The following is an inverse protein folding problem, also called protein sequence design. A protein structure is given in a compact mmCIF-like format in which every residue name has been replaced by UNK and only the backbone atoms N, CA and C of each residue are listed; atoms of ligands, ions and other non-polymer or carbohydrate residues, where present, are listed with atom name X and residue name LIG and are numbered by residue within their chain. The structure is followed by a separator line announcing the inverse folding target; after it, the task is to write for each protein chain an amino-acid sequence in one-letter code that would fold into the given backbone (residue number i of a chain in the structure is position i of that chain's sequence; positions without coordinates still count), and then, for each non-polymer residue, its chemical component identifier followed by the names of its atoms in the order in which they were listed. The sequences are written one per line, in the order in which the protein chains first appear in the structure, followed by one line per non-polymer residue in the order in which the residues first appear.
data_IF_549457089738
#
_entry.id   IF_549457089738
#
_cell.length_a   1.000
_cell.length_b   1.000
_cell.length_c   1.000
_cell.angle_alpha   90.00
_cell.angle_beta   90.00
_cell.angle_gamma   90.00
#
_symmetry.space_group_name_H-M   'P 1'
#
loop_
_entity.id
_entity.type
_entity.pdbx_description
1 polymer ?
#
# COMPACT_ATOMS: atom_id res chain seq x y z
N UNK A 1 0.98 -18.98 -8.76
CA UNK A 1 1.94 -18.84 -10.03
C UNK A 1 3.66 -18.91 -9.54
N UNK A 2 4.16 -19.34 -10.65
CA UNK A 2 5.80 -18.88 -10.40
C UNK A 2 6.28 -17.45 -9.53
N UNK A 3 5.83 -16.43 -10.02
CA UNK A 3 5.88 -15.55 -9.18
C UNK A 3 4.97 -14.93 -7.91
N UNK A 4 4.36 -15.40 -8.15
CA UNK A 4 3.86 -15.56 -6.57
C UNK A 4 4.28 -16.47 -5.62
N UNK A 5 4.42 -17.40 -6.09
CA UNK A 5 5.44 -18.45 -5.05
C UNK A 5 6.71 -17.36 -4.76
N UNK A 6 7.59 -17.16 -5.35
CA UNK A 6 9.31 -16.67 -5.15
C UNK A 6 8.81 -15.07 -4.64
N UNK A 7 7.57 -14.52 -4.50
CA UNK A 7 7.15 -13.30 -3.98
C UNK A 7 6.88 -13.48 -2.67
N UNK A 8 6.29 -14.85 -2.56
CA UNK A 8 5.99 -15.13 -0.99
C UNK A 8 7.63 -16.10 -0.29
N UNK A 9 8.12 -16.47 -0.95
CA UNK A 9 9.19 -16.97 -0.40
C UNK A 9 10.66 -15.76 0.30
N UNK A 10 10.02 -14.69 -0.75
CA UNK A 10 10.88 -13.38 -0.53
C UNK A 10 10.58 -12.84 0.74
N UNK A 11 8.93 -12.46 1.03
CA UNK A 11 8.25 -11.93 2.33
C UNK A 11 8.35 -12.47 3.62
N UNK A 12 8.68 -14.40 3.59
CA UNK A 12 8.45 -15.21 4.47
C UNK A 12 10.18 -14.89 4.69
N UNK A 13 10.81 -14.25 4.22
CA UNK A 13 12.25 -14.48 4.52
C UNK A 13 13.04 -15.69 4.07
N UNK A 14 12.87 -15.96 3.44
CA UNK A 14 13.36 -17.48 2.85
C UNK A 14 14.49 -17.23 1.99
N UNK A 15 14.56 -16.46 1.01
CA UNK A 15 15.36 -15.65 0.47
C UNK A 15 15.40 -14.17 0.66
N UNK A 16 16.18 -13.76 1.38
CA UNK A 16 16.49 -12.46 2.03
C UNK A 16 17.14 -11.41 1.40
N UNK A 17 17.54 -10.65 1.66
CA UNK A 17 17.64 -9.31 0.74
C UNK A 17 19.28 -9.42 0.95
N UNK A 18 19.87 -9.31 -0.51
CA UNK A 18 21.27 -9.40 -0.79
C UNK A 18 21.63 -10.67 -1.13
N UNK A 19 20.56 -11.80 -0.71
CA UNK A 19 20.73 -12.88 -1.19
C UNK A 19 20.14 -13.11 -3.07
N UNK A 20 20.81 -13.96 -3.82
CA UNK A 20 20.60 -14.04 -5.25
C UNK A 20 19.37 -15.30 -5.15
N UNK A 21 18.36 -15.00 -5.77
CA UNK A 21 17.36 -16.47 -6.55
C UNK A 21 18.13 -17.45 -6.86
N UNK A 22 17.17 -18.48 -6.97
CA UNK A 22 18.31 -20.23 -7.89
C UNK A 22 18.28 -19.78 -9.02
N UNK A 23 19.22 -19.99 -10.11
CA UNK A 23 19.04 -19.79 -10.97
C UNK A 23 17.86 -20.49 -11.70
N UNK A 24 17.92 -19.98 -13.22
CA UNK A 24 16.73 -20.25 -14.43
C UNK A 24 17.07 -21.82 -14.43
N UNK A 25 17.59 -22.52 -14.27
CA UNK A 25 17.58 -24.08 -14.30
C UNK A 25 17.04 -24.77 -13.60
N UNK A 26 17.94 -24.12 -11.77
CA UNK A 26 17.07 -24.62 -10.81
C UNK A 26 15.62 -24.55 -10.39
N UNK A 27 15.22 -23.31 -11.28
CA UNK A 27 13.93 -22.82 -11.05
C UNK A 27 13.08 -23.14 -12.24
N UNK A 28 13.15 -24.01 -13.27
CA UNK A 28 12.87 -24.89 -14.56
C UNK A 28 12.54 -26.40 -13.44
N UNK A 29 13.81 -26.81 -13.10
CA UNK A 29 13.90 -27.95 -12.23
C UNK A 29 12.52 -28.58 -11.01
N UNK A 30 12.51 -27.05 -10.49
CA UNK A 30 11.47 -26.68 -9.10
C UNK A 30 10.23 -26.95 -9.38
N UNK A 31 10.06 -26.16 -10.68
CA UNK A 31 8.47 -26.31 -11.09
C UNK A 31 8.00 -26.94 -12.22
N UNK A 32 9.38 -27.93 -12.29
CA UNK A 32 9.05 -29.05 -13.33
C UNK A 32 8.34 -28.17 -14.78
N UNK A 33 8.94 -27.16 -15.47
CA UNK A 33 8.85 -25.66 -16.48
C UNK A 33 9.82 -25.69 -17.43
N UNK A 34 9.63 -24.96 -18.61
CA UNK A 34 10.52 -24.42 -19.60
C UNK A 34 10.79 -22.94 -19.00
N UNK A 35 11.56 -22.83 -19.58
CA UNK A 35 12.55 -21.45 -19.20
C UNK A 35 11.62 -20.05 -19.46
N UNK A 36 10.96 -20.36 -20.64
CA UNK A 36 9.95 -18.93 -20.47
C UNK A 36 9.02 -18.50 -19.10
N UNK A 37 8.00 -19.08 -18.64
CA UNK A 37 7.76 -18.84 -17.39
C UNK A 37 8.34 -18.77 -16.06
N UNK A 38 9.18 -19.09 -16.27
CA UNK A 38 10.90 -18.65 -15.29
C UNK A 38 10.91 -17.05 -15.57
N UNK A 39 11.63 -16.87 -16.45
CA UNK A 39 11.55 -15.85 -17.06
C UNK A 39 10.51 -14.39 -17.14
N UNK A 40 9.76 -15.01 -17.10
CA UNK A 40 8.44 -14.26 -16.96
C UNK A 40 8.21 -13.93 -15.80
N UNK A 41 8.07 -14.83 -15.05
CA UNK A 41 8.59 -14.30 -13.31
C UNK A 41 9.13 -13.49 -13.39
N UNK A 42 10.19 -13.64 -13.38
CA UNK A 42 11.84 -12.92 -12.91
C UNK A 42 11.16 -11.54 -13.05
N UNK A 43 10.92 -10.96 -14.41
CA UNK A 43 10.65 -10.11 -14.89
C UNK A 43 9.53 -9.23 -14.56
N UNK A 44 8.74 -10.01 -14.11
CA UNK A 44 8.07 -9.49 -13.33
C UNK A 44 8.01 -9.30 -11.62
N UNK A 45 8.77 -9.89 -11.13
CA UNK A 45 9.10 -9.43 -9.66
C UNK A 45 10.68 -8.36 -10.03
N UNK A 46 11.35 -8.15 -11.08
CA UNK A 46 12.29 -6.89 -11.27
C UNK A 46 11.31 -5.66 -11.40
N UNK A 47 9.88 -5.92 -12.12
CA UNK A 47 8.91 -4.52 -12.69
C UNK A 47 8.83 -4.28 -10.92
N UNK A 48 8.07 -4.86 -10.41
CA UNK A 48 7.87 -4.49 -8.69
C UNK A 48 8.98 -4.18 -7.86
N UNK A 49 10.30 -4.55 -8.59
CA UNK A 49 11.43 -3.98 -7.66
C UNK A 49 11.95 -5.23 -6.96
N UNK A 50 11.38 -5.84 -6.33
CA UNK A 50 11.24 -6.67 -5.67
C UNK A 50 13.12 -7.37 -5.78
N UNK A 51 13.58 -7.36 -7.36
CA UNK A 51 15.04 -7.90 -8.03
C UNK A 51 15.39 -6.86 -8.63
N UNK A 52 16.96 -7.02 -8.72
CA UNK A 52 18.08 -6.51 -9.30
C UNK A 52 18.00 -6.82 -10.88
N UNK A 53 18.25 -5.43 -11.35
CA UNK A 53 18.26 -5.57 -12.62
C UNK A 53 19.33 -5.25 -13.25
N UNK A 54 20.00 -6.64 -12.90
CA UNK A 54 21.47 -7.29 -14.12
C UNK A 54 21.28 -7.84 -15.17
N UNK A 55 22.47 -7.36 -16.53
CA UNK A 55 22.37 -8.34 -17.36
C UNK A 55 23.17 -9.51 -16.98
N UNK A 56 22.67 -11.17 -17.26
CA UNK A 56 24.05 -11.65 -17.12
C UNK A 56 24.70 -12.34 -15.57
N UNK A 57 23.72 -11.78 -14.82
CA UNK A 57 24.54 -12.42 -12.92
C UNK A 57 22.94 -12.34 -12.54
N UNK A 58 22.92 -13.75 -11.53
CA UNK A 58 21.61 -14.37 -10.93
C UNK A 58 21.00 -12.68 -10.15
N UNK A 59 20.13 -12.85 -9.92
CA UNK A 59 18.84 -11.57 -9.56
C UNK A 59 19.24 -11.61 -7.57
N UNK A 60 19.47 -10.60 -7.48
CA UNK A 60 19.71 -10.01 -6.45
C UNK A 60 18.33 -9.97 -5.84
N UNK A 61 17.77 -10.30 -4.39
CA UNK A 61 16.80 -9.77 -3.53
C UNK A 61 17.09 -8.24 -3.37
N UNK A 62 16.57 -7.52 -3.69
CA UNK A 62 16.63 -6.09 -3.11
C UNK A 62 16.09 -5.55 -2.29
N UNK A 63 14.77 -6.40 -1.36
CA UNK A 63 14.31 -5.92 -0.61
C UNK A 63 13.68 -6.91 -0.27
N UNK A 64 13.03 -7.60 0.98
CA UNK A 64 12.29 -8.51 1.31
C UNK A 64 10.97 -7.63 2.13
N UNK A 65 10.92 -6.55 2.13
CA UNK A 65 9.93 -5.79 1.93
C UNK A 65 9.11 -5.65 0.91
N UNK A 66 8.04 -6.37 1.48
CA UNK A 66 7.23 -6.31 0.70
C UNK A 66 6.78 -4.64 0.13
N UNK A 67 6.67 -4.48 -1.20
CA UNK A 67 6.87 -3.09 -1.77
C UNK A 67 5.16 -3.01 -1.90
N UNK A 68 4.50 -2.36 -0.93
CA UNK A 68 3.59 -1.90 -0.26
C UNK A 68 2.78 -1.16 -1.19
N UNK A 69 1.89 -1.72 -2.46
CA UNK A 69 1.37 -1.02 -3.11
C UNK A 69 1.17 1.00 -2.33
N UNK A 70 0.54 1.50 -3.01
CA UNK A 70 0.38 2.68 -2.25
C UNK A 70 -0.93 2.55 -1.29
N UNK A 71 -2.13 1.72 -1.87
CA UNK A 71 -2.99 1.82 -1.67
C UNK A 71 -2.96 0.46 0.07
N UNK A 72 -1.77 -0.15 -0.09
CA UNK A 72 -1.45 -0.96 0.97
C UNK A 72 -0.69 -0.33 2.11
N UNK A 73 0.11 0.41 1.85
CA UNK A 73 0.70 1.55 3.03
C UNK A 73 -0.37 2.23 3.69
N UNK A 74 -1.62 2.70 2.76
CA UNK A 74 -2.84 3.77 3.25
C UNK A 74 -3.99 3.29 3.62
N UNK A 75 -4.09 1.88 3.89
CA UNK A 75 -4.65 1.28 4.33
C UNK A 75 -4.27 0.65 5.84
N UNK A 76 -4.58 1.19 6.81
CA UNK A 76 -4.64 0.49 8.18
C UNK A 76 -5.58 -0.66 8.44
N UNK A 77 -6.98 -0.45 7.66
CA UNK A 77 -7.59 -2.12 7.97
C UNK A 77 -6.87 -3.14 7.12
N UNK A 78 -6.60 -3.03 5.94
CA UNK A 78 -4.74 -3.97 5.60
C UNK A 78 -4.46 -4.48 6.18
N UNK A 79 -3.90 -3.83 7.01
CA UNK A 79 -2.44 -4.38 7.92
C UNK A 79 -2.79 -4.53 9.09
N UNK A 80 -4.55 -4.16 9.76
CA UNK A 80 -4.83 -4.89 11.05
C UNK A 80 -5.07 -6.63 10.66
N UNK A 81 -5.81 -6.37 9.42
CA UNK A 81 -6.33 -7.69 9.12
C UNK A 81 -4.92 -8.76 8.42
N UNK A 82 -4.01 -8.02 8.07
CA UNK A 82 -2.23 -8.96 7.87
C UNK A 82 -2.47 -9.66 9.50
N UNK A 83 -2.07 -8.53 10.41
CA UNK A 83 -1.83 -9.31 11.36
C UNK A 83 -2.38 -10.37 12.23
N UNK A 84 -3.44 -10.39 11.58
CA UNK A 84 -4.87 -11.47 12.32
C UNK A 84 -5.55 -11.32 13.03
N UNK A 85 -5.61 -9.97 12.93
CA UNK A 85 -6.61 -9.19 14.04
C UNK A 85 -8.07 -8.91 13.01
N UNK A 86 -9.23 -8.35 14.31
CA UNK A 86 -10.04 -8.04 13.79
C UNK A 86 -10.46 -6.59 13.72
N UNK A 87 -10.26 -5.61 12.76
CA UNK A 87 -10.34 -4.42 12.27
C UNK A 87 -11.73 -3.27 12.50
N UNK A 88 -11.64 -2.72 13.92
CA UNK A 88 -12.89 -1.77 13.98
C UNK A 88 -12.25 -0.67 13.82
N UNK A 89 -13.25 0.49 13.39
CA UNK A 89 -13.36 1.65 13.54
C UNK A 89 -14.35 2.62 14.78
N UNK A 90 -14.15 3.86 15.11
CA UNK A 90 -15.08 4.60 15.80
C UNK A 90 -14.61 6.22 14.68
N UNK A 91 -15.73 6.74 14.51
CA UNK A 91 -15.21 7.66 13.90
C UNK A 91 -15.99 9.06 14.84
N UNK A 92 -14.51 9.86 14.52
CA UNK A 92 -15.28 10.84 15.89
C UNK A 92 -15.37 12.37 14.97
N UNK A 93 -15.24 12.19 13.62
CA UNK A 93 -15.33 13.49 12.88
C UNK A 93 -15.42 13.19 11.08
N UNK A 94 -16.29 13.58 10.39
CA UNK A 94 -16.39 12.90 9.14
C UNK A 94 -18.06 14.32 8.66
N UNK A 95 -16.79 14.69 7.79
CA UNK A 95 -17.94 16.31 7.18
C UNK A 95 -16.90 17.34 6.85
N UNK A 96 -17.58 18.55 6.49
CA UNK A 96 -16.98 19.39 6.05
C UNK A 96 -16.45 20.39 7.12
N UNK A 97 -15.01 20.96 7.03
CA UNK A 97 -14.63 21.70 7.71
C UNK A 97 -13.73 22.82 7.87
N UNK A 98 -13.08 23.73 8.24
CA UNK A 98 -12.84 25.10 7.73
C UNK A 98 -10.98 24.62 7.87
N UNK A 99 -9.53 24.56 7.32
CA UNK A 99 -8.33 24.63 7.41
C UNK A 99 -7.79 25.71 8.44
N UNK A 100 -7.17 24.80 8.90
CA UNK A 100 -6.10 25.65 9.88
C UNK A 100 -4.82 26.24 9.06
N UNK A 101 -4.39 27.13 9.98
CA UNK A 101 -3.13 27.38 8.68
C UNK A 101 -2.45 26.76 8.97
N UNK A 102 -1.75 25.67 9.63
CA UNK A 102 -0.88 24.63 9.16
C UNK A 102 -1.35 23.59 8.32
N UNK A 103 -2.70 22.90 8.50
CA UNK A 103 -3.60 21.97 7.18
C UNK A 103 -3.19 22.89 6.06
N UNK A 104 -3.76 24.17 6.00
CA UNK A 104 -3.52 25.16 4.55
C UNK A 104 -2.51 25.19 4.10
N UNK A 105 -1.18 25.60 5.09
CA UNK A 105 0.00 25.47 4.48
C UNK A 105 0.40 24.20 3.40
N UNK A 106 -0.02 23.30 3.97
CA UNK A 106 0.53 21.64 3.60
C UNK A 106 -0.36 21.23 2.49
N UNK A 107 -1.76 21.64 2.79
CA UNK A 107 -2.70 21.71 1.74
C UNK A 107 -2.21 22.95 0.12
N UNK A 108 -1.90 23.39 0.59
CA UNK A 108 -1.25 24.66 -0.89
C UNK A 108 -2.82 25.63 -0.80
N UNK A 109 -3.52 25.73 0.37
CA UNK A 109 -5.07 26.41 -0.01
C UNK A 109 -4.91 27.74 1.11
N UNK A 110 -5.78 29.06 1.01
CA UNK A 110 -5.65 30.04 1.75
C UNK A 110 -6.60 29.09 3.36
N UNK A 111 -5.51 29.51 4.61
CA UNK A 111 -6.66 29.44 5.68
C UNK A 111 -8.17 29.68 6.18
N UNK A 112 -8.56 28.80 6.81
CA UNK A 112 -10.30 29.17 6.29
C UNK A 112 -11.14 28.71 5.54
N UNK A 113 -10.37 28.08 4.27
CA UNK A 113 -10.72 27.72 3.16
C UNK A 113 -11.23 26.07 3.44
N UNK A 114 -12.44 25.56 3.00
CA UNK A 114 -13.32 24.63 3.33
C UNK A 114 -12.31 23.59 3.14
N UNK A 115 -12.36 22.25 3.58
CA UNK A 115 -12.44 21.26 3.61
C UNK A 115 -12.90 19.87 3.99
N UNK A 116 -12.98 18.70 3.81
CA UNK A 116 -13.22 17.32 4.12
C UNK A 116 -12.81 16.83 5.31
N UNK A 117 -13.25 16.80 5.95
CA UNK A 117 -12.41 16.02 7.04
C UNK A 117 -12.88 14.91 7.39
N UNK A 118 -12.13 13.74 7.74
CA UNK A 118 -12.27 11.94 8.45
C UNK A 118 -11.00 12.14 9.42
N UNK A 119 -11.79 11.80 10.59
CA UNK A 119 -10.79 11.21 12.19
C UNK A 119 -11.22 10.52 12.62
N UNK A 120 -10.89 9.41 12.80
CA UNK A 120 -11.20 8.33 13.29
C UNK A 120 -10.27 7.40 14.23
N UNK A 121 -10.81 6.67 15.34
CA UNK A 121 -9.71 5.50 15.90
C UNK A 121 -9.82 4.57 15.38
N UNK A 122 -8.40 3.86 14.61
CA UNK A 122 -8.77 2.70 14.34
C UNK A 122 -8.01 1.25 15.78
N UNK A 123 -8.95 0.85 15.72
CA UNK A 123 -9.13 -0.54 16.79
C UNK A 123 -8.98 -2.09 16.22
N UNK A 124 -8.16 -2.87 16.80
CA UNK A 124 -7.13 -4.37 16.56
C UNK A 124 -8.24 -5.20 17.38
N UNK A 125 -9.15 -6.06 17.45
CA UNK A 125 -9.89 -7.16 18.58
C UNK A 125 -10.59 -6.04 19.51
N UNK A 126 -10.77 -4.73 19.19
CA UNK A 126 -11.51 -3.78 20.16
C UNK A 126 -10.78 -2.74 21.00
N UNK A 127 -9.32 -3.04 20.48
CA UNK A 127 -7.96 -2.19 21.20
C UNK A 127 -7.25 -1.18 19.98
N UNK A 128 -7.64 -0.04 20.90
CA UNK A 128 -7.18 0.92 19.74
C UNK A 128 -5.92 1.32 19.75
N UNK A 129 -5.44 1.63 18.34
CA UNK A 129 -3.96 1.79 17.79
C UNK A 129 -3.79 2.79 17.08
N UNK A 130 -4.06 2.94 16.19
CA UNK A 130 -4.37 4.63 15.24
C UNK A 130 -4.93 5.24 15.34
N UNK A 131 -4.98 6.31 15.38
CA UNK A 131 -5.52 7.86 15.26
C UNK A 131 -5.16 7.94 13.56
N UNK A 132 -6.19 8.27 12.78
CA UNK A 132 -6.43 8.79 11.51
C UNK A 132 -6.62 9.91 11.30
N UNK A 133 -5.89 10.95 10.74
CA UNK A 133 -6.63 12.12 10.48
C UNK A 133 -6.38 12.35 8.91
N UNK A 134 -7.33 12.56 8.07
CA UNK A 134 -7.52 12.95 6.94
C UNK A 134 -8.14 14.23 6.30
N UNK A 135 -7.53 15.14 5.72
CA UNK A 135 -8.42 16.18 5.02
C UNK A 135 -8.26 16.29 3.52
N UNK A 136 -9.39 16.61 2.67
CA UNK A 136 -9.18 16.55 1.64
C UNK A 136 -10.10 17.94 0.85
N UNK A 137 -9.73 17.95 -0.48
CA UNK A 137 -10.41 19.07 -1.27
C UNK A 137 -12.09 18.94 -1.15
N UNK A 138 -12.90 19.48 -0.70
CA UNK A 138 -14.25 19.39 -1.02
C UNK A 138 -15.15 18.68 -2.07
N UNK A 139 -13.95 19.15 -3.08
CA UNK A 139 -14.53 18.43 -4.28
C UNK A 139 -14.32 16.70 -4.42
N UNK A 140 -13.95 16.08 -3.53
CA UNK A 140 -14.03 14.84 -3.12
C UNK A 140 -15.09 14.29 -2.41
N UNK A 141 -15.67 14.92 -1.50
CA UNK A 141 -17.09 14.76 -0.68
C UNK A 141 -17.69 13.92 -1.05
N UNK A 142 -18.29 14.01 -2.26
CA UNK A 142 -19.38 13.19 -2.29
C UNK A 142 -19.32 11.69 -3.17
N UNK A 143 -17.28 11.27 -3.26
CA UNK A 143 -17.05 9.99 -3.25
C UNK A 143 -16.83 9.65 -1.92
N UNK A 144 -16.42 10.67 -0.92
CA UNK A 144 -16.08 10.07 -0.09
C UNK A 144 -17.08 9.70 1.13
N UNK A 145 -18.42 10.77 0.85
CA UNK A 145 -19.70 10.12 1.53
C UNK A 145 -20.21 9.16 1.24
N UNK A 146 -19.77 8.81 -0.04
CA UNK A 146 -20.45 7.04 -0.70
C UNK A 146 -19.89 5.72 -0.05
N UNK A 147 -18.69 5.91 0.70
CA UNK A 147 -17.57 4.95 1.08
C UNK A 147 -18.01 4.39 2.49
N UNK A 148 -18.47 2.78 2.39
CA UNK A 148 -18.17 2.61 3.59
C UNK A 148 -17.30 2.35 4.22
N UNK A 149 -16.53 3.03 5.00
CA UNK A 149 -14.98 3.74 5.44
C UNK A 149 -14.90 2.23 6.73
N UNK A 150 -15.56 1.79 6.84
CA UNK A 150 -15.58 0.29 7.92
C UNK A 150 -14.94 -0.65 7.57
N UNK A 151 -15.61 -1.32 6.29
CA UNK A 151 -15.12 -2.02 5.22
C UNK A 151 -14.00 -1.67 4.26
N UNK A 152 -13.78 -0.62 3.71
CA UNK A 152 -13.44 0.12 2.55
C UNK A 152 -12.52 1.34 2.23
N UNK A 153 -11.72 1.32 1.90
CA UNK A 153 -10.50 2.27 1.53
C UNK A 153 -10.68 3.47 0.93
N UNK A 154 -10.79 4.85 1.59
CA UNK A 154 -11.43 5.71 1.23
C UNK A 154 -10.26 6.16 -0.08
N UNK A 155 -8.92 5.85 0.29
CA UNK A 155 -8.32 6.16 -1.04
C UNK A 155 -7.99 5.23 -2.71
N UNK A 156 -8.90 3.94 -1.92
CA UNK A 156 -9.36 3.17 -3.43
C UNK A 156 -10.02 3.55 -3.81
N UNK A 157 -11.26 4.17 -3.29
CA UNK A 157 -12.24 4.48 -3.90
C UNK A 157 -12.18 6.02 -4.49
N UNK A 158 -11.34 6.84 -4.02
CA UNK A 158 -10.96 8.03 -4.68
C UNK A 158 -10.10 7.88 -5.89
N UNK A 159 -8.94 6.91 -6.09
CA UNK A 159 -8.66 6.39 -7.60
C UNK A 159 -9.28 5.63 -8.44
N UNK A 160 -10.12 5.27 -8.43
CA UNK A 160 -11.38 4.76 -8.90
C UNK A 160 -12.35 5.13 -9.41
N UNK A 161 -12.56 6.80 -8.84
CA UNK A 161 -13.09 7.87 -9.50
C UNK A 161 -11.82 9.00 -10.10
N UNK A 162 -10.55 7.90 -10.38
CA UNK A 162 -9.46 8.95 -11.09
C UNK A 162 -9.10 10.15 -10.14
N UNK A 163 -8.94 10.12 -9.08
CA UNK A 163 -7.91 10.54 -8.25
C UNK A 163 -6.90 10.06 -8.42
N UNK A 164 -5.93 11.25 -8.38
CA UNK A 164 -4.49 10.63 -8.78
C UNK A 164 -3.52 11.66 -7.79
N UNK A 165 -3.17 10.18 -6.76
CA UNK A 165 -2.15 9.91 -6.13
C UNK A 165 -0.66 9.99 -6.65
N UNK A 166 0.00 10.46 -7.48
CA UNK A 166 1.17 10.86 -7.58
C UNK A 166 2.30 10.72 -6.99
N UNK A 167 2.17 12.17 -5.62
CA UNK A 167 3.49 12.18 -4.76
C UNK A 167 2.77 11.83 -2.83
N UNK A 168 3.41 11.59 -2.28
CA UNK A 168 3.24 11.68 -1.01
C UNK A 168 4.45 12.30 -0.39
N UNK A 169 3.96 13.25 0.44
CA UNK A 169 4.68 14.25 1.47
C UNK A 169 4.66 13.49 3.06
N UNK A 170 5.15 12.57 3.72
CA UNK A 170 5.03 12.45 5.21
C UNK A 170 6.14 13.68 5.71
N UNK A 171 5.53 14.00 7.17
CA UNK A 171 6.28 14.69 7.65
C UNK A 171 6.16 13.73 9.33
N UNK A 172 7.52 13.71 9.95
CA UNK A 172 7.07 12.82 11.36
C UNK A 172 7.69 13.92 12.32
#
# INVERSE_FOLDING_TARGET
EIADYLRDEIFAGHIPAGESLPSEVELCEQFNTSRGPVRQAVATLRAEGLLSSGRGRRSLVLSNTRTETFEEILSNTSWIFRMGKDPSEDMEQFGLDTASEELAECMRITPGDEIFVVRRVRSADGEPMVIEQMAFLPVLSEVIESVDTSEQSIHRELIRAGADFNNISRAF
#
